data_IF_104274268228
#
_entry.id   IF_104274268228
#
_cell.length_a   1.000
_cell.length_b   1.000
_cell.length_c   1.000
_cell.angle_alpha   90.00
_cell.angle_beta   90.00
_cell.angle_gamma   90.00
#
_symmetry.space_group_name_H-M   'P 1'
#
loop_
_entity.id
_entity.type
_entity.pdbx_description
1 polymer ?
#
# COMPACT_ATOMS: atom_id res chain seq x y z
N UNK A 1 6.20 -20.54 37.78
CA UNK A 1 5.63 -19.85 36.56
C UNK A 1 5.84 -20.94 35.71
N UNK A 2 5.04 -21.31 35.27
CA UNK A 2 4.49 -21.84 34.07
C UNK A 2 4.96 -20.74 32.98
N UNK A 3 6.40 -21.04 32.17
CA UNK A 3 6.08 -19.56 31.13
C UNK A 3 5.35 -20.09 29.58
N UNK A 4 4.55 -18.74 29.17
CA UNK A 4 3.63 -18.65 28.12
C UNK A 4 4.55 -19.97 26.94
N UNK A 5 3.89 -20.61 26.36
CA UNK A 5 4.66 -21.63 25.37
C UNK A 5 4.47 -20.85 23.64
N UNK A 6 5.50 -21.50 23.03
CA UNK A 6 5.06 -20.39 21.87
C UNK A 6 3.70 -20.74 20.98
N UNK A 7 3.30 -21.65 21.14
CA UNK A 7 1.99 -22.02 20.84
C UNK A 7 0.55 -20.88 21.08
N UNK A 8 0.91 -20.66 22.97
CA UNK A 8 -0.14 -19.46 23.36
C UNK A 8 0.24 -18.10 22.61
N UNK A 9 1.67 -18.12 22.75
CA UNK A 9 1.97 -16.98 21.68
C UNK A 9 1.20 -16.23 20.62
N UNK A 10 1.56 -17.35 19.59
CA UNK A 10 1.24 -17.44 18.33
C UNK A 10 -0.22 -17.13 17.97
N UNK A 11 -0.90 -18.06 18.92
CA UNK A 11 -2.41 -18.37 18.97
C UNK A 11 -3.22 -17.05 19.37
N UNK A 12 -2.26 -16.34 20.37
CA UNK A 12 -3.06 -15.14 21.08
C UNK A 12 -2.94 -14.07 20.11
N UNK A 13 -1.48 -13.97 19.30
CA UNK A 13 -1.40 -12.79 18.07
C UNK A 13 -2.13 -13.45 16.87
N UNK A 14 -2.90 -14.29 16.55
CA UNK A 14 -3.38 -14.72 15.46
C UNK A 14 -5.07 -14.19 15.54
N UNK A 15 -5.09 -14.41 16.82
CA UNK A 15 -6.98 -14.22 17.35
C UNK A 15 -6.62 -12.46 17.31
N UNK A 16 -5.90 -12.02 17.82
CA UNK A 16 -5.91 -10.43 17.73
C UNK A 16 -5.72 -9.88 15.96
N UNK A 17 -4.96 -10.53 15.27
CA UNK A 17 -4.98 -10.22 13.93
C UNK A 17 -6.24 -10.00 13.22
N UNK A 18 -6.94 -11.88 13.75
CA UNK A 18 -8.02 -11.68 13.36
C UNK A 18 -9.40 -10.99 13.57
N UNK A 19 -9.10 -10.70 14.35
CA UNK A 19 -9.89 -9.68 15.35
C UNK A 19 -10.10 -7.71 14.60
N UNK A 20 -9.02 -7.26 14.27
CA UNK A 20 -8.79 -6.28 13.86
C UNK A 20 -9.38 -7.09 12.30
N UNK A 21 -9.16 -7.63 11.67
CA UNK A 21 -9.31 -8.22 10.17
C UNK A 21 -10.89 -7.62 9.88
N UNK A 22 -11.74 -8.73 11.25
CA UNK A 22 -12.83 -8.48 11.04
C UNK A 22 -13.80 -7.01 11.60
N UNK A 23 -12.98 -6.79 12.26
CA UNK A 23 -13.44 -5.22 12.33
C UNK A 23 -13.40 -4.27 11.57
N UNK A 24 -11.98 -4.28 10.45
CA UNK A 24 -12.25 -3.52 9.35
C UNK A 24 -13.26 -4.17 8.73
N UNK A 25 -13.68 -5.42 8.57
CA UNK A 25 -14.25 -5.94 7.31
C UNK A 25 -15.77 -5.22 7.58
N UNK A 26 -15.83 -5.05 9.41
CA UNK A 26 -17.65 -4.57 9.80
C UNK A 26 -17.42 -3.27 9.26
N UNK A 27 -16.56 -2.46 9.57
CA UNK A 27 -16.50 -0.95 8.85
C UNK A 27 -16.82 -1.12 7.66
N UNK A 28 -16.41 -1.77 6.67
CA UNK A 28 -16.47 -1.57 5.31
C UNK A 28 -17.20 -1.98 4.83
N UNK A 29 -18.39 -2.97 5.57
CA UNK A 29 -19.84 -2.60 5.19
C UNK A 29 -20.80 -1.88 5.88
N UNK A 30 -20.36 -1.27 6.63
CA UNK A 30 -21.13 0.44 7.32
C UNK A 30 -20.97 1.27 6.75
N UNK A 31 -20.04 1.29 6.10
CA UNK A 31 -19.60 2.57 5.56
C UNK A 31 -20.21 2.40 3.91
N UNK A 32 -19.86 1.36 3.09
CA UNK A 32 -20.11 1.30 1.86
C UNK A 32 -21.95 1.62 1.62
N UNK A 33 -22.63 1.53 2.74
CA UNK A 33 -23.79 2.24 2.51
C UNK A 33 -23.83 3.53 2.21
N UNK A 34 -23.16 4.53 2.59
CA UNK A 34 -23.47 5.76 2.50
C UNK A 34 -22.57 6.64 1.65
N UNK A 35 -22.64 7.44 1.07
CA UNK A 35 -22.12 7.87 -0.48
C UNK A 35 -20.98 8.81 0.81
N UNK A 36 -21.51 9.74 2.09
CA UNK A 36 -20.56 10.32 2.50
C UNK A 36 -19.31 10.12 3.32
N UNK A 37 -19.50 8.43 3.66
CA UNK A 37 -18.73 7.71 4.77
C UNK A 37 -17.59 7.19 3.45
N UNK A 38 -17.55 7.74 2.39
CA UNK A 38 -16.21 7.55 1.48
C UNK A 38 -15.22 7.14 1.70
N UNK A 39 -14.53 7.98 2.50
CA UNK A 39 -13.60 8.13 2.66
C UNK A 39 -13.24 7.18 4.19
N UNK A 40 -14.05 6.83 4.56
CA UNK A 40 -14.06 5.82 6.15
C UNK A 40 -14.29 4.62 5.26
N UNK A 41 -14.82 3.88 3.98
CA UNK A 41 -14.59 3.02 3.57
C UNK A 41 -13.51 2.53 2.98
N UNK A 42 -12.65 3.80 2.33
CA UNK A 42 -11.28 4.21 2.18
C UNK A 42 -9.95 3.07 2.90
N UNK A 43 -10.21 3.65 4.39
CA UNK A 43 -9.58 3.78 5.35
C UNK A 43 -9.60 2.10 5.66
N UNK A 44 -11.03 1.89 5.65
CA UNK A 44 -11.22 0.21 6.51
C UNK A 44 -10.68 -0.91 5.35
N UNK A 45 -10.87 -0.52 3.63
CA UNK A 45 -10.49 -1.41 2.92
C UNK A 45 -8.70 -0.84 2.84
N UNK A 46 -8.14 -0.26 3.20
CA UNK A 46 -6.54 -0.09 3.78
C UNK A 46 -6.33 -0.86 4.75
N UNK A 47 -7.51 -0.88 5.89
CA UNK A 47 -6.76 -1.65 7.02
C UNK A 47 -7.28 -3.70 6.65
N UNK A 48 -8.00 -3.68 6.00
CA UNK A 48 -8.54 -5.29 5.70
C UNK A 48 -7.00 -5.44 4.78
N UNK A 49 -6.78 -4.75 3.66
CA UNK A 49 -5.51 -4.93 3.35
C UNK A 49 -4.28 -5.41 3.55
N UNK A 50 -4.15 -4.48 4.96
CA UNK A 50 -2.86 -4.29 5.80
C UNK A 50 -3.23 -6.05 6.84
N UNK A 51 -4.32 -5.90 7.33
CA UNK A 51 -4.30 -7.33 8.46
C UNK A 51 -4.32 -8.48 7.55
N UNK A 52 -4.71 -8.60 5.99
CA UNK A 52 -4.66 -9.71 5.36
C UNK A 52 -3.04 -10.30 4.95
N UNK A 53 -2.44 -9.27 4.70
CA UNK A 53 -1.22 -9.39 4.08
C UNK A 53 -0.15 -9.68 5.16
N UNK A 54 -0.67 -9.29 6.78
CA UNK A 54 0.10 -9.71 8.39
C UNK A 54 -0.17 -10.81 9.13
N UNK A 55 -1.79 -11.54 8.30
CA UNK A 55 -2.43 -12.91 8.25
C UNK A 55 -1.38 -13.83 7.26
N UNK A 56 -1.28 -13.29 6.51
CA UNK A 56 -0.41 -14.26 5.64
C UNK A 56 0.94 -14.56 6.04
N UNK A 57 1.43 -13.43 6.24
CA UNK A 57 2.78 -13.05 6.31
C UNK A 57 2.98 -13.66 7.99
N UNK A 58 2.32 -13.97 8.44
CA UNK A 58 2.74 -15.06 9.95
C UNK A 58 2.03 -16.46 9.65
N UNK A 59 1.60 -16.56 8.93
CA UNK A 59 1.00 -17.88 8.49
C UNK A 59 1.82 -18.48 7.42
N UNK A 60 3.10 -17.83 6.63
CA UNK A 60 3.91 -18.36 6.30
C UNK A 60 5.33 -18.42 7.24
N UNK A 61 5.44 -17.79 7.97
CA UNK A 61 7.02 -17.49 8.74
C UNK A 61 6.27 -18.93 9.86
N UNK A 62 5.16 -18.98 10.01
CA UNK A 62 5.19 -20.19 11.15
C UNK A 62 4.47 -20.94 10.67
N UNK A 63 4.15 -21.59 9.33
CA UNK A 63 3.58 -22.82 9.04
C UNK A 63 4.17 -23.76 9.18
N UNK A 64 5.54 -24.04 9.39
CA UNK A 64 5.99 -25.68 10.34
C UNK A 64 5.45 -25.62 11.82
N UNK A 65 4.46 -25.05 12.57
CA UNK A 65 3.77 -24.72 13.44
C UNK A 65 2.38 -25.35 13.81
N UNK A 66 1.75 -24.87 12.54
CA UNK A 66 0.59 -25.05 11.70
C UNK A 66 0.38 -26.82 11.27
N UNK A 67 -0.96 -26.69 10.96
CA UNK A 67 -1.70 -27.45 9.57
C UNK A 67 -1.00 -27.11 8.43
N UNK A 68 -0.76 -27.62 8.01
CA UNK A 68 0.17 -27.28 6.72
C UNK A 68 -0.85 -27.07 5.75
N UNK A 69 -1.67 -27.58 5.29
CA UNK A 69 -2.59 -27.78 4.54
C UNK A 69 -3.64 -26.36 4.73
N UNK A 70 -4.01 -26.05 5.94
CA UNK A 70 -5.05 -25.07 6.39
C UNK A 70 -4.09 -24.23 6.06
N UNK A 71 -3.05 -24.02 6.52
CA UNK A 71 -2.05 -22.62 6.69
C UNK A 71 -1.60 -22.55 5.18
N UNK A 72 -1.65 -23.02 4.12
CA UNK A 72 -1.54 -22.64 2.61
C UNK A 72 -3.02 -22.44 2.09
N UNK A 73 -3.93 -23.47 2.11
CA UNK A 73 -5.02 -22.80 1.55
C UNK A 73 -5.79 -21.18 2.02
N UNK A 74 -5.61 -21.15 3.48
CA UNK A 74 -5.49 -19.59 4.22
C UNK A 74 -4.94 -18.74 3.50
N UNK A 75 -3.58 -19.27 3.08
CA UNK A 75 -3.05 -18.19 2.92
C UNK A 75 -3.30 -17.95 1.26
N UNK A 76 -3.73 -18.85 0.67
CA UNK A 76 -4.04 -18.66 -1.05
C UNK A 76 -5.06 -17.67 -0.74
N UNK A 77 -6.13 -17.86 -0.13
CA UNK A 77 -7.70 -17.30 0.09
C UNK A 77 -7.04 -15.54 0.44
N UNK A 78 -6.29 -15.54 1.57
CA UNK A 78 -6.10 -14.00 1.97
C UNK A 78 -5.19 -13.05 0.47
N UNK A 79 -4.54 -14.03 -0.27
CA UNK A 79 -3.62 -13.42 -1.22
C UNK A 79 -4.82 -13.12 -2.56
N UNK A 80 -5.68 -13.92 -2.48
CA UNK A 80 -6.56 -13.44 -3.61
C UNK A 80 -7.73 -12.67 -3.05
N UNK A 81 -7.85 -11.97 -1.97
CA UNK A 81 -8.71 -11.33 -1.19
C UNK A 81 -7.43 -9.66 -1.22
N UNK A 82 -6.54 -9.80 -1.19
CA UNK A 82 -5.47 -8.68 -1.09
C UNK A 82 -5.82 -8.17 -2.30
N UNK A 83 -5.45 -8.91 -3.57
CA UNK A 83 -5.11 -8.44 -4.57
C UNK A 83 -6.52 -7.94 -5.38
N UNK A 84 -7.94 -8.86 -4.72
CA UNK A 84 -9.03 -8.10 -5.14
C UNK A 84 -9.36 -6.73 -5.06
N UNK A 85 -8.87 -6.48 -3.31
CA UNK A 85 -9.40 -4.93 -2.80
C UNK A 85 -8.21 -3.79 -3.49
N UNK A 86 -6.99 -4.57 -3.69
CA UNK A 86 -6.05 -3.68 -4.14
C UNK A 86 -6.43 -3.01 -5.41
N UNK A 87 -7.17 -4.03 -6.63
CA UNK A 87 -7.63 -3.45 -7.71
C UNK A 87 -8.60 -2.60 -7.69
N UNK A 88 -9.63 -2.97 -6.58
CA UNK A 88 -10.55 -1.76 -6.38
C UNK A 88 -10.00 -0.56 -6.13
N UNK A 89 -9.08 -0.24 -5.25
CA UNK A 89 -8.99 0.73 -5.10
C UNK A 89 -8.00 1.33 -6.38
N UNK A 90 -7.10 0.53 -6.88
CA UNK A 90 -6.54 1.18 -8.05
C UNK A 90 -6.92 1.93 -9.05
N UNK A 91 -8.87 1.56 -9.44
CA UNK A 91 -9.44 2.00 -10.22
C UNK A 91 -9.88 3.23 -9.44
N UNK A 92 -10.42 3.06 -8.61
CA UNK A 92 -10.99 4.43 -7.87
C UNK A 92 -10.15 5.68 -7.58
N UNK A 93 -8.64 5.48 -7.32
CA UNK A 93 -7.98 6.56 -7.47
C UNK A 93 -7.31 6.69 -8.57
N UNK A 94 -7.07 6.04 -9.62
CA UNK A 94 -7.22 6.01 -11.01
C UNK A 94 -8.27 7.23 -11.65
N UNK A 95 -9.73 6.62 -11.20
CA UNK A 95 -10.60 7.36 -11.46
C UNK A 95 -10.85 9.64 -10.99
N UNK A 96 -10.45 9.11 -9.73
CA UNK A 96 -10.44 10.43 -9.30
C UNK A 96 -9.00 11.23 -9.86
N UNK A 97 -7.63 10.57 -9.99
CA UNK A 97 -6.47 11.06 -10.66
C UNK A 97 -7.28 12.20 -11.90
N UNK A 98 -7.81 10.71 -12.78
CA UNK A 98 -8.49 10.99 -13.79
C UNK A 98 -9.67 12.36 -13.92
N UNK A 99 -10.50 12.57 -13.06
CA UNK A 99 -10.82 13.15 -12.44
C UNK A 99 -10.33 14.59 -12.70
N UNK A 100 -9.59 15.03 -11.22
CA UNK A 100 -9.00 16.25 -11.64
C UNK A 100 -8.14 16.73 -12.69
N UNK A 101 -7.66 15.51 -13.36
CA UNK A 101 -6.80 16.05 -14.53
C UNK A 101 -7.73 16.61 -15.42
N UNK A 102 -8.27 15.82 -15.69
CA UNK A 102 -9.75 16.38 -16.75
C UNK A 102 -10.67 17.75 -16.41
N UNK A 103 -10.74 17.86 -14.76
CA UNK A 103 -11.01 19.45 -14.31
C UNK A 103 -10.07 20.29 -14.52
N UNK A 104 -9.15 20.01 -14.64
CA UNK A 104 -7.80 20.85 -14.45
C UNK A 104 -7.72 20.93 -16.28
N UNK A 105 -7.82 20.03 -17.40
CA UNK A 105 -7.97 20.38 -18.82
C UNK A 105 -9.32 21.38 -19.07
N UNK A 106 -10.67 20.90 -18.31
CA UNK A 106 -11.31 21.71 -18.66
C UNK A 106 -11.78 22.73 -18.58
N UNK A 107 -11.25 23.28 -17.44
CA UNK A 107 -10.76 24.70 -16.38
C UNK A 107 -10.02 26.12 -17.06
N UNK A 108 -9.31 25.23 -18.43
CA UNK A 108 -8.61 25.84 -19.17
C UNK A 108 -6.78 25.99 -18.78
N UNK A 109 -6.85 25.39 -17.97
CA UNK A 109 -5.58 25.23 -16.74
C UNK A 109 -4.04 24.75 -17.90
N UNK A 110 -3.66 26.08 -18.59
CA UNK A 110 -2.55 25.71 -19.41
C UNK A 110 -1.29 25.08 -17.92
N UNK A 111 -0.87 24.34 -18.47
CA UNK A 111 0.69 23.34 -17.25
C UNK A 111 1.33 24.61 -17.30
N UNK A 112 1.83 24.87 -15.64
CA UNK A 112 3.30 25.53 -15.73
C UNK A 112 3.86 24.69 -16.37
N UNK A 113 4.63 25.98 -17.75
CA UNK A 113 5.33 26.71 -18.47
C UNK A 113 6.67 26.20 -17.50
N UNK A 114 7.21 25.02 -17.41
CA UNK A 114 8.72 24.89 -16.69
C UNK A 114 9.45 25.57 -17.52
N UNK A 115 9.46 26.97 -17.38
CA UNK A 115 10.50 27.46 -17.95
C UNK A 115 11.86 27.03 -18.00
N UNK A 116 12.78 26.85 -19.17
CA UNK A 116 14.20 26.58 -18.57
C UNK A 116 14.65 27.92 -18.74
N UNK A 117 15.17 27.89 -17.21
CA UNK A 117 16.07 29.06 -17.04
C UNK A 117 17.57 28.63 -17.65
N UNK A 118 17.51 29.46 -18.97
CA UNK A 118 19.13 29.26 -19.76
C UNK A 118 19.47 30.39 -20.48
N UNK A 119 19.94 31.28 -20.04
CA UNK A 119 20.70 31.82 -20.74
C UNK A 119 21.52 32.95 -20.82
N UNK A 120 22.90 33.16 -19.74
CA UNK A 120 23.92 33.93 -19.66
C UNK A 120 24.91 33.55 -20.08
N UNK A 121 25.74 33.52 -20.73
CA UNK A 121 26.75 33.06 -21.76
C UNK A 121 27.68 34.25 -20.96
N UNK A 122 29.08 33.75 -21.04
CA UNK A 122 30.16 34.55 -21.15
C UNK A 122 31.72 33.38 -21.06
N UNK A 123 32.59 33.38 -22.54
CA UNK A 123 33.10 32.88 -22.51
C UNK A 123 34.74 33.16 -22.30
N UNK A 124 35.52 32.24 -21.30
CA UNK A 124 36.84 32.65 -21.82
C UNK A 124 37.45 31.07 -20.91
N UNK A 125 38.43 30.55 -21.19
CA UNK A 125 39.50 30.27 -21.88
C UNK A 125 41.05 29.30 -22.00
N UNK A 126 41.19 28.75 -22.04
CA UNK A 126 42.68 28.10 -21.87
C UNK A 126 42.65 26.52 -22.04
N UNK A 127 43.28 25.75 -22.38
CA UNK A 127 43.81 24.16 -22.01
C UNK A 127 45.06 24.17 -21.47
N UNK A 128 45.55 23.88 -20.89
CA UNK A 128 46.96 23.28 -19.99
C UNK A 128 46.56 22.56 -19.17
N UNK A 129 47.35 20.89 -19.30
CA UNK A 129 48.83 20.44 -19.50
C UNK A 129 49.58 19.99 -18.75
N UNK A 130 49.38 18.86 -18.57
CA UNK A 130 50.17 18.29 -17.95
C UNK A 130 50.93 17.90 -16.60
N UNK A 131 50.96 16.33 -16.35
CA UNK A 131 52.18 16.17 -15.22
C UNK A 131 51.49 15.58 -14.04
N UNK A 132 51.44 13.91 -14.41
CA UNK A 132 51.95 12.89 -13.40
C UNK A 132 53.08 13.09 -12.87
N UNK A 133 53.35 12.91 -11.16
CA UNK A 133 54.76 12.71 -10.46
C UNK A 133 54.18 12.09 -9.42
N UNK A 134 54.26 10.72 -9.64
CA UNK A 134 55.56 9.66 -8.47
C UNK A 134 54.86 9.63 -6.85
#
# INVERSE_FOLDING_TARGET
>A
MAGTTAAEVLGGYLRQRAAEFLRALRTHGESARAAESAGEAADAVRALRAGARRLGGALHTYRPLLDLAWADHLRTELNWLSGTLAREYAYAARLDRLLVALHRLASGGTAPSAAPDGAGGGTADGPAGGGARD
#
